data_IF_795585195077
#
_entry.id   IF_795585195077
#
_cell.length_a   1.000
_cell.length_b   1.000
_cell.length_c   1.000
_cell.angle_alpha   90.00
_cell.angle_beta   90.00
_cell.angle_gamma   90.00
#
_symmetry.space_group_name_H-M   'P 1'
#
loop_
_entity.id
_entity.type
_entity.pdbx_description
1 polymer ?
#
# COMPACT_ATOMS: atom_id res chain seq x y z
N UNK A 1 18.36 0.43 6.61
CA UNK A 1 17.00 1.55 7.09
C UNK A 1 15.88 0.59 8.03
N UNK A 2 15.39 1.02 9.16
CA UNK A 2 14.82 0.56 10.27
C UNK A 2 13.22 0.91 9.03
N UNK A 3 12.33 -0.55 9.37
CA UNK A 3 10.88 -0.33 8.73
C UNK A 3 10.41 -0.45 10.00
N UNK A 4 8.80 0.28 10.13
CA UNK A 4 8.28 0.29 11.26
C UNK A 4 6.53 -0.64 10.63
N UNK A 5 5.95 -1.62 11.51
CA UNK A 5 4.71 -1.92 10.94
C UNK A 5 3.43 -0.93 11.30
N UNK A 6 2.81 -1.02 10.92
CA UNK A 6 1.19 0.18 10.97
C UNK A 6 0.22 -1.11 11.02
N UNK A 7 0.18 -1.41 12.49
CA UNK A 7 -1.53 -2.24 12.37
C UNK A 7 -2.48 -1.00 12.44
N UNK A 8 -3.90 -1.14 11.68
CA UNK A 8 -4.94 -0.37 11.71
C UNK A 8 -5.80 -0.80 12.77
N UNK A 9 -6.17 -0.11 13.72
CA UNK A 9 -7.14 -0.01 14.67
C UNK A 9 -8.27 -0.63 14.43
N UNK A 10 -8.52 -1.66 14.88
CA UNK A 10 -10.24 -2.81 14.56
C UNK A 10 -11.05 -1.55 15.26
N UNK A 11 -12.39 -1.47 14.11
CA UNK A 11 -13.04 -0.55 14.42
C UNK A 11 -13.99 -0.91 15.45
N UNK A 12 -13.77 -0.48 16.66
CA UNK A 12 -14.24 -1.23 18.15
C UNK A 12 -15.01 0.03 18.64
N UNK A 13 -16.26 0.01 19.38
CA UNK A 13 -16.68 1.02 20.17
C UNK A 13 -16.33 1.71 21.16
N UNK A 14 -15.19 2.65 21.27
CA UNK A 14 -15.18 3.28 22.19
C UNK A 14 -14.45 4.66 22.02
N UNK A 15 -14.47 5.73 22.20
CA UNK A 15 -13.99 6.99 22.17
C UNK A 15 -12.50 7.27 22.64
N UNK A 16 -11.70 6.71 21.69
CA UNK A 16 -10.31 6.94 21.65
C UNK A 16 -9.95 7.18 20.31
N UNK A 17 -9.31 8.15 20.02
CA UNK A 17 -8.68 8.12 17.98
C UNK A 17 -7.75 7.48 18.66
N UNK A 18 -7.40 6.17 18.50
CA UNK A 18 -6.64 5.02 18.09
C UNK A 18 -6.23 5.19 16.41
N UNK A 19 -5.70 5.52 15.58
CA UNK A 19 -5.14 5.53 14.45
C UNK A 19 -4.69 4.13 13.75
N UNK A 20 -3.37 4.05 14.59
CA UNK A 20 -2.36 2.79 14.43
C UNK A 20 -2.06 2.61 15.17
N UNK A 21 -1.45 1.48 15.82
CA UNK A 21 -0.18 0.85 16.11
C UNK A 21 1.18 0.93 15.97
N UNK A 22 2.12 1.69 15.93
CA UNK A 22 3.11 0.99 15.56
C UNK A 22 4.24 0.50 16.18
N UNK A 23 5.03 -0.57 15.89
CA UNK A 23 6.08 -1.14 16.13
C UNK A 23 7.41 -1.67 15.31
N UNK A 24 7.84 -1.86 15.83
CA UNK A 24 9.49 -1.73 14.92
C UNK A 24 9.67 -3.28 13.81
N UNK A 25 9.47 -2.91 12.65
CA UNK A 25 9.91 -3.98 11.76
C UNK A 25 10.99 -4.69 11.35
N UNK A 26 11.54 -4.60 10.40
CA UNK A 26 12.51 -5.45 9.55
C UNK A 26 13.38 -4.03 9.52
N UNK A 27 14.70 -5.01 9.25
CA UNK A 27 15.97 -3.75 8.43
C UNK A 27 15.85 -4.01 7.27
N UNK A 28 15.25 -3.32 6.52
CA UNK A 28 16.08 -2.96 4.91
C UNK A 28 17.05 -3.07 4.75
N UNK A 29 18.22 -3.23 4.64
CA UNK A 29 19.50 -2.92 3.76
C UNK A 29 19.08 -2.47 2.16
N UNK A 30 19.88 -1.25 2.03
CA UNK A 30 19.82 -0.56 1.10
C UNK A 30 20.73 -0.93 -0.39
N UNK A 31 20.61 -1.19 -1.14
CA UNK A 31 21.13 -1.70 -2.48
C UNK A 31 21.96 -0.70 -3.82
N UNK A 32 21.44 0.64 -3.06
CA UNK A 32 22.15 1.01 -3.90
C UNK A 32 22.66 2.48 -3.00
N UNK A 33 23.34 3.82 -3.38
CA UNK A 33 24.31 5.07 -3.05
C UNK A 33 22.85 5.93 -3.63
N UNK A 34 22.07 6.87 -2.40
CA UNK A 34 21.68 7.76 -3.62
C UNK A 34 22.51 8.81 -3.66
N UNK A 35 23.67 9.25 -3.77
CA UNK A 35 24.17 10.01 -4.31
C UNK A 35 24.34 9.84 -6.01
N UNK A 36 24.52 8.47 -6.02
CA UNK A 36 24.96 7.90 -7.59
C UNK A 36 23.81 7.68 -7.95
N UNK A 37 22.34 7.81 -7.63
CA UNK A 37 20.92 7.81 -8.20
C UNK A 37 21.08 9.13 -9.44
N UNK A 38 20.74 8.65 -10.86
CA UNK A 38 20.76 9.00 -11.79
C UNK A 38 19.01 8.64 -12.42
N UNK A 39 18.25 9.41 -12.66
CA UNK A 39 16.99 9.06 -12.88
C UNK A 39 16.97 8.94 -14.10
N UNK A 40 17.80 9.07 -15.17
CA UNK A 40 17.35 8.32 -16.18
C UNK A 40 17.91 6.84 -16.42
N UNK A 41 18.13 6.47 -15.61
CA UNK A 41 18.69 4.83 -15.86
C UNK A 41 17.60 4.17 -14.84
N UNK A 42 16.36 4.86 -14.55
CA UNK A 42 15.27 4.00 -14.03
C UNK A 42 14.03 4.47 -14.74
N UNK A 43 13.28 3.47 -15.06
CA UNK A 43 12.47 3.43 -15.79
C UNK A 43 10.66 3.95 -14.99
N UNK A 44 10.49 3.78 -13.80
CA UNK A 44 9.62 4.23 -12.77
C UNK A 44 10.03 4.90 -11.74
N UNK A 45 9.56 5.26 -10.31
CA UNK A 45 9.66 6.09 -9.38
C UNK A 45 8.05 4.60 -8.59
N UNK A 46 9.13 4.26 -7.18
CA UNK A 46 7.85 4.60 -6.11
C UNK A 46 8.42 4.71 -4.66
N UNK A 47 7.68 5.77 -4.20
CA UNK A 47 7.12 6.54 -2.81
C UNK A 47 7.02 5.40 -1.76
N UNK A 48 7.55 4.56 -0.75
CA UNK A 48 6.80 3.70 0.12
C UNK A 48 6.28 4.85 0.91
N UNK A 49 5.22 4.47 2.29
CA UNK A 49 4.72 4.99 3.14
C UNK A 49 5.39 4.82 4.36
N UNK A 50 4.72 4.94 5.75
CA UNK A 50 5.10 4.69 6.68
C UNK A 50 5.82 6.41 7.32
N UNK A 51 6.54 6.68 8.06
CA UNK A 51 7.08 7.87 8.80
C UNK A 51 8.89 7.97 8.05
N UNK A 52 8.63 7.50 7.09
CA UNK A 52 10.01 7.64 6.03
C UNK A 52 9.37 9.24 5.22
N UNK A 53 8.47 9.26 4.81
CA UNK A 53 8.33 10.23 3.94
C UNK A 53 7.78 11.68 4.65
N UNK A 54 7.69 12.09 5.79
CA UNK A 54 7.94 13.41 6.89
C UNK A 54 9.65 14.04 6.69
N UNK A 55 10.03 13.08 7.02
CA UNK A 55 11.58 13.81 6.80
C UNK A 55 12.02 14.06 5.39
N UNK A 56 12.08 12.93 4.88
CA UNK A 56 12.22 12.82 3.11
C UNK A 56 11.42 14.26 2.54
N UNK A 57 10.40 14.24 2.63
CA UNK A 57 9.58 15.23 2.19
C UNK A 57 10.67 16.95 2.47
N UNK A 58 11.20 16.74 3.48
CA UNK A 58 11.77 18.16 3.81
C UNK A 58 13.66 18.51 3.21
N UNK A 59 14.00 16.79 2.61
CA UNK A 59 15.00 16.97 2.01
C UNK A 59 15.24 17.18 0.44
N UNK A 60 15.74 18.47 0.09
CA UNK A 60 15.49 19.21 -1.50
C UNK A 60 15.77 18.22 -2.67
N UNK A 61 17.55 17.39 -2.13
CA UNK A 61 17.65 16.35 -2.93
C UNK A 61 16.67 15.12 -3.18
N UNK A 62 15.87 14.94 -2.12
CA UNK A 62 14.57 14.07 -2.57
C UNK A 62 13.68 14.62 -3.70
N UNK A 63 13.31 15.74 -3.10
CA UNK A 63 11.63 16.43 -3.75
C UNK A 63 12.84 16.91 -5.07
N UNK A 64 13.71 16.93 -5.58
CA UNK A 64 14.73 17.05 -6.85
C UNK A 64 14.37 16.21 -7.96
N UNK A 65 14.77 14.72 -6.94
CA UNK A 65 15.04 13.76 -7.55
C UNK A 65 13.29 13.41 -7.98
N UNK A 66 12.68 13.42 -7.04
CA UNK A 66 10.96 13.24 -7.75
C UNK A 66 10.49 14.45 -8.74
N UNK A 67 11.02 15.72 -9.08
CA UNK A 67 10.29 16.00 -9.83
C UNK A 67 11.05 16.06 -11.52
N UNK A 68 12.53 15.74 -11.38
CA UNK A 68 12.68 14.50 -12.46
C UNK A 68 12.03 13.93 -13.32
N UNK A 69 11.83 13.04 -11.93
CA UNK A 69 11.39 11.92 -12.61
C UNK A 69 9.55 12.00 -13.27
N UNK A 70 8.83 13.24 -12.35
CA UNK A 70 7.50 13.73 -12.88
C UNK A 70 8.22 14.41 -14.39
N UNK A 71 9.15 15.27 -14.30
CA UNK A 71 9.19 15.89 -15.72
C UNK A 71 9.80 14.92 -16.96
N UNK A 72 10.59 13.95 -16.83
CA UNK A 72 10.55 12.69 -17.33
C UNK A 72 9.10 11.95 -17.78
N UNK A 73 8.05 12.27 -17.38
CA UNK A 73 6.52 11.59 -17.74
C UNK A 73 6.84 9.99 -17.42
N UNK A 74 7.86 10.12 -16.49
CA UNK A 74 7.42 8.50 -15.98
C UNK A 74 7.05 8.10 -15.23
N UNK A 75 6.27 6.61 -14.81
CA UNK A 75 5.48 6.20 -13.98
C UNK A 75 5.96 6.60 -12.52
N UNK A 76 5.32 7.16 -11.86
CA UNK A 76 5.31 7.53 -10.25
C UNK A 76 4.23 6.99 -9.46
N UNK A 77 4.84 5.58 -8.65
CA UNK A 77 3.81 5.47 -7.80
C UNK A 77 3.91 5.51 -6.24
N UNK A 78 2.96 5.73 -5.64
CA UNK A 78 3.39 6.57 -4.50
C UNK A 78 2.10 6.15 -3.00
N UNK A 79 2.06 5.62 -2.33
CA UNK A 79 1.43 5.20 -1.33
C UNK A 79 1.43 5.18 0.36
N UNK A 80 0.27 5.62 0.91
CA UNK A 80 0.26 5.94 2.12
C UNK A 80 0.31 7.05 2.50
N UNK A 81 1.67 7.58 3.23
CA UNK A 81 2.32 8.40 3.21
C UNK A 81 3.04 9.32 2.26
N UNK A 82 3.29 8.24 1.30
CA UNK A 82 4.36 8.77 0.08
C UNK A 82 3.85 10.23 -0.23
N UNK A 83 2.91 10.42 -0.36
CA UNK A 83 2.50 12.10 -0.97
C UNK A 83 2.49 13.06 -0.24
N UNK A 84 3.06 12.66 0.91
CA UNK A 84 3.69 14.05 1.50
C UNK A 84 4.68 14.31 0.54
N UNK A 85 6.11 13.27 0.25
CA UNK A 85 6.83 14.04 -0.92
C UNK A 85 6.13 14.75 -1.95
N UNK A 86 5.34 13.79 -2.76
CA UNK A 86 4.86 14.56 -3.39
C UNK A 86 4.36 15.95 -3.90
N UNK A 87 3.71 16.36 -2.61
CA UNK A 87 2.91 17.17 -2.44
C UNK A 87 4.18 18.36 -1.78
N UNK A 88 5.01 18.09 -1.41
CA UNK A 88 6.82 19.23 -1.08
C UNK A 88 7.26 19.36 -2.73
N UNK A 89 7.39 18.44 -3.17
CA UNK A 89 7.63 18.50 -4.38
C UNK A 89 7.05 19.46 -5.53
N UNK A 90 5.96 19.99 -4.85
CA UNK A 90 4.52 20.60 -6.03
C UNK A 90 3.86 19.82 -7.19
N UNK A 91 4.12 18.19 -6.91
CA UNK A 91 3.63 17.09 -8.20
C UNK A 91 2.18 16.96 -8.01
N UNK A 92 1.38 17.61 -7.04
CA UNK A 92 -0.01 17.08 -6.97
C UNK A 92 -0.90 18.26 -7.50
N UNK A 93 -0.21 19.48 -7.25
CA UNK A 93 -1.71 20.60 -8.26
C UNK A 93 -2.17 20.02 -9.32
N UNK A 94 -3.63 19.84 -8.92
CA UNK A 94 -4.67 19.71 -10.47
C UNK A 94 -4.60 18.34 -10.44
N UNK A 95 -3.77 17.43 -9.85
CA UNK A 95 -3.88 16.21 -10.03
C UNK A 95 -4.91 15.44 -9.21
N UNK A 96 -5.82 13.95 -10.11
CA UNK A 96 -6.42 13.41 -9.41
C UNK A 96 -5.53 11.89 -8.21
N UNK A 97 -5.33 11.84 -6.50
CA UNK A 97 -4.38 11.37 -6.01
C UNK A 97 -5.42 10.85 -4.78
N UNK A 98 -5.30 9.80 -4.01
CA UNK A 98 -5.38 9.58 -3.03
C UNK A 98 -4.38 8.83 -1.99
N UNK A 99 -4.35 8.92 -0.42
CA UNK A 99 -3.47 8.29 0.30
C UNK A 99 -4.11 8.24 1.40
N UNK A 100 -3.36 7.95 2.89
CA UNK A 100 -3.97 7.68 4.38
C UNK A 100 -4.76 8.69 4.53
N UNK A 101 -5.67 8.56 4.94
CA UNK A 101 -6.77 9.73 5.04
C UNK A 101 -6.17 11.00 5.67
N UNK A 102 -5.26 10.71 6.90
CA UNK A 102 -4.99 11.83 7.95
C UNK A 102 -3.87 12.94 6.74
N UNK A 103 -3.00 12.29 5.82
CA UNK A 103 -2.67 12.52 4.29
C UNK A 103 -3.25 14.01 3.55
N UNK A 104 -4.78 13.98 3.45
CA UNK A 104 -6.15 14.51 2.91
C UNK A 104 -5.45 16.06 2.63
N UNK A 105 -5.89 16.98 4.31
CA UNK A 105 -5.51 18.32 4.26
C UNK A 105 -4.45 19.08 3.76
N UNK A 106 -3.11 17.97 3.86
CA UNK A 106 -1.66 18.41 2.92
C UNK A 106 -1.78 18.44 1.75
N UNK A 107 -2.75 17.49 0.74
CA UNK A 107 -3.04 17.25 -0.77
C UNK A 107 -3.63 18.42 -1.04
N UNK A 108 -4.96 18.35 0.08
CA UNK A 108 -5.85 19.48 -0.37
C UNK A 108 -5.22 20.92 -0.76
N UNK A 109 -4.33 21.17 0.56
CA UNK A 109 -3.54 22.64 0.59
C UNK A 109 -2.30 22.64 -0.81
N UNK A 110 -1.99 21.24 -0.88
CA UNK A 110 -0.95 21.54 -2.24
C UNK A 110 -1.85 21.24 -3.48
N UNK A 111 -2.99 21.68 -3.23
CA UNK A 111 -4.29 22.22 -4.98
C UNK A 111 -4.59 20.61 -5.36
N UNK A 112 -4.13 19.48 -4.72
CA UNK A 112 -5.08 18.08 -5.51
C UNK A 112 -6.19 18.21 -5.39
N UNK A 113 -7.09 17.20 -6.36
CA UNK A 113 -8.23 17.19 -6.54
C UNK A 113 -8.15 15.71 -5.69
N UNK A 114 -8.65 15.40 -4.64
CA UNK A 114 -8.71 14.48 -3.20
C UNK A 114 -9.77 13.66 -3.74
N UNK A 115 -9.31 12.19 -3.97
CA UNK A 115 -10.07 11.27 -4.19
C UNK A 115 -10.32 10.25 -2.72
N UNK A 116 -11.28 10.67 -2.14
CA UNK A 116 -11.75 9.88 -0.42
C UNK A 116 -11.46 8.10 -1.23
N UNK A 117 -10.36 7.50 -0.70
CA UNK A 117 -10.56 6.09 -0.54
C UNK A 117 -12.01 5.33 0.44
N UNK A 118 -12.62 4.94 -0.51
CA UNK A 118 -13.74 3.93 0.03
C UNK A 118 -13.59 2.75 0.71
N UNK A 119 -12.15 2.12 0.73
CA UNK A 119 -11.96 1.69 0.82
C UNK A 119 -9.96 1.57 1.45
N UNK A 120 -9.29 0.81 2.40
CA UNK A 120 -7.86 1.24 2.40
C UNK A 120 -7.48 0.37 1.56
N UNK A 121 -8.19 -0.30 1.09
CA UNK A 121 -7.30 -0.63 -0.36
C UNK A 121 -7.04 -0.27 -1.74
N UNK A 122 -8.21 1.25 -1.63
CA UNK A 122 -8.14 1.94 -3.05
C UNK A 122 -7.17 2.41 -3.56
N UNK A 123 -7.32 2.51 -4.72
CA UNK A 123 -5.75 2.86 -5.37
C UNK A 123 -6.43 4.24 -6.65
N UNK A 124 -5.64 5.22 -7.05
CA UNK A 124 -6.17 5.89 -8.08
C UNK A 124 -5.18 6.25 -8.84
N UNK A 125 -5.79 6.49 -10.15
CA UNK A 125 -4.79 6.75 -11.48
C UNK A 125 -4.93 7.68 -12.08
N UNK A 126 -4.32 8.70 -12.59
CA UNK A 126 -4.19 10.15 -13.18
C UNK A 126 -2.65 10.28 -14.09
N UNK A 127 -2.88 9.79 -15.15
CA UNK A 127 -1.95 9.80 -15.68
C UNK A 127 -0.55 9.17 -15.55
N UNK A 128 0.51 9.97 -15.70
CA UNK A 128 1.69 8.79 -14.89
C UNK A 128 1.98 8.55 -13.49
N UNK A 129 0.74 9.50 -12.58
CA UNK A 129 0.72 9.51 -11.05
C UNK A 129 -0.03 8.16 -10.80
N UNK A 130 0.39 7.15 -9.98
CA UNK A 130 -0.18 5.82 -8.75
C UNK A 130 -0.36 6.49 -7.55
N UNK A 131 -1.56 6.44 -6.96
CA UNK A 131 -1.52 6.85 -6.00
C UNK A 131 -2.42 5.80 -4.47
N UNK A 132 -2.10 5.06 -3.86
CA UNK A 132 -2.42 4.12 -2.68
C UNK A 132 -2.73 4.57 -1.85
N UNK A 133 -4.00 4.26 -0.86
CA UNK A 133 -4.40 4.79 0.49
C UNK A 133 -3.58 3.53 1.66
N UNK A 134 -3.49 2.65 1.59
CA UNK A 134 -2.77 1.50 2.52
C UNK A 134 -2.13 0.65 1.99
N UNK A 135 -1.14 -0.66 2.54
CA UNK A 135 -0.98 -1.45 2.05
C UNK A 135 -1.90 -2.62 1.59
N UNK A 136 -3.16 -2.67 2.21
CA UNK A 136 -4.12 -3.62 1.58
C UNK A 136 -4.57 -3.26 0.06
N UNK A 137 -3.81 -2.26 -0.21
CA UNK A 137 -3.68 -1.74 -1.99
C UNK A 137 -2.63 -2.09 -2.34
N UNK A 138 -2.03 -2.84 -2.05
CA UNK A 138 -0.37 -3.40 -2.44
C UNK A 138 -0.72 -4.29 -3.58
N UNK A 139 -2.04 -5.24 -3.47
CA UNK A 139 -1.91 -6.35 -5.32
C UNK A 139 -2.63 -5.24 -6.17
N UNK A 140 -3.37 -4.21 -6.45
CA UNK A 140 -4.05 -3.60 -7.06
C UNK A 140 -2.93 -2.48 -7.50
N UNK A 141 -1.94 -1.94 -6.63
CA UNK A 141 -1.41 -0.94 -6.46
C UNK A 141 -0.02 -1.07 -7.30
N UNK A 142 0.57 -1.96 -7.38
CA UNK A 142 1.74 -3.10 -7.89
C UNK A 142 0.99 -3.81 -9.48
N UNK A 143 -0.18 -3.81 -9.82
CA UNK A 143 -0.65 -4.51 -11.24
C UNK A 143 -0.69 -2.97 -11.91
N UNK A 144 -1.17 -2.04 -10.94
CA UNK A 144 -0.96 -0.53 -11.99
C UNK A 144 0.13 0.28 -12.44
N UNK A 145 1.10 -0.11 -11.81
CA UNK A 145 2.83 0.39 -11.60
C UNK A 145 3.13 -0.84 -12.92
N UNK A 146 2.72 -1.96 -12.33
CA UNK A 146 3.54 -2.96 -13.71
C UNK A 146 3.08 -2.51 -15.16
N UNK A 147 1.10 -2.07 -15.40
CA UNK A 147 1.13 -1.67 -16.49
C UNK A 147 1.54 -0.46 -17.19
N UNK A 148 1.55 0.54 -16.02
CA UNK A 148 2.90 2.19 -16.26
C UNK A 148 3.85 2.39 -17.50
N UNK A 149 4.38 0.84 -16.52
CA UNK A 149 5.92 0.24 -17.09
C UNK A 149 5.26 -0.42 -18.21
N UNK A 150 4.56 -0.66 -19.11
CA UNK A 150 4.17 -1.48 -20.30
C UNK A 150 4.20 -2.44 -19.80
N UNK A 151 3.82 -3.48 -18.71
CA UNK A 151 4.14 -5.25 -18.53
C UNK A 151 2.76 -5.26 -18.76
N UNK A 152 2.64 -6.77 -19.27
CA UNK A 152 1.33 -7.52 -19.76
C UNK A 152 1.41 -8.48 -18.31
N UNK A 153 -0.08 -8.71 -17.71
CA UNK A 153 0.17 -9.99 -16.95
C UNK A 153 -0.82 -11.06 -17.59
N UNK A 154 -0.21 -12.52 -17.96
CA UNK A 154 -1.35 -13.04 -18.81
C UNK A 154 -1.10 -14.43 -18.00
N UNK A 155 -2.26 -15.17 -18.18
CA UNK A 155 -2.66 -16.77 -17.42
C UNK A 155 -2.97 -16.09 -16.06
N UNK A 156 -3.45 -15.09 -15.47
CA UNK A 156 -3.67 -14.56 -14.04
C UNK A 156 -4.90 -15.97 -13.24
N UNK A 157 -5.69 -16.32 -14.64
CA UNK A 157 -6.97 -16.37 -13.93
C UNK A 157 -6.96 -18.31 -12.84
N UNK A 158 -5.91 -17.84 -11.68
CA UNK A 158 -5.38 -18.98 -10.90
C UNK A 158 -6.09 -18.43 -9.78
N UNK A 159 -6.25 -20.23 -8.76
CA UNK A 159 -6.61 -19.78 -7.68
C UNK A 159 -5.54 -20.61 -6.80
N UNK A 160 -5.14 -19.85 -5.52
CA UNK A 160 -3.97 -20.06 -4.33
C UNK A 160 -4.62 -20.52 -3.49
N UNK A 161 -4.12 -21.20 -2.57
CA UNK A 161 -4.72 -21.55 -1.32
C UNK A 161 -3.03 -21.32 -0.76
N UNK A 162 -3.31 -20.22 0.46
CA UNK A 162 -2.74 -20.42 1.62
C UNK A 162 -2.86 -20.95 3.15
N UNK A 163 -2.08 -21.88 3.12
CA UNK A 163 -2.54 -22.15 4.52
C UNK A 163 -1.59 -21.85 6.10
N UNK A 164 -2.42 -21.16 6.43
CA UNK A 164 -1.78 -19.81 7.39
C UNK A 164 -1.34 -20.45 8.57
N UNK A 165 -0.87 -20.74 9.54
CA UNK A 165 -0.63 -20.94 11.16
C UNK A 165 0.00 -19.62 12.03
N UNK A 166 -0.78 -19.49 13.27
CA UNK A 166 -0.47 -18.61 14.48
C UNK A 166 0.69 -19.35 15.33
N UNK A 167 1.38 -18.45 15.23
CA UNK A 167 2.57 -18.74 16.85
C UNK A 167 1.74 -18.74 17.62
N UNK A 168 1.65 -19.73 18.32
CA UNK A 168 1.41 -19.48 19.72
C UNK A 168 1.81 -19.10 20.78
N UNK A 169 2.40 -17.95 21.45
CA UNK A 169 2.36 -17.07 22.38
C UNK A 169 2.46 -15.69 22.77
N UNK A 170 0.85 -15.08 21.83
CA UNK A 170 0.30 -14.22 22.41
C UNK A 170 -0.61 -13.92 21.85
N UNK A 171 -2.13 -13.75 22.94
CA UNK A 171 -3.38 -13.69 22.19
C UNK A 171 -3.52 -12.20 21.73
N UNK A 172 -3.67 -12.78 20.40
CA UNK A 172 -4.70 -11.52 19.36
C UNK A 172 -4.89 -12.41 18.15
N UNK A 173 -6.33 -12.88 18.42
CA UNK A 173 -7.16 -13.86 17.76
C UNK A 173 -8.42 -12.72 17.33
N UNK A 174 -7.79 -12.25 16.02
CA UNK A 174 -9.26 -11.61 14.48
C UNK A 174 -8.81 -10.93 14.02
N UNK A 175 -8.02 -11.13 12.94
CA UNK A 175 -7.92 -10.03 11.50
C UNK A 175 -7.36 -11.34 10.14
N UNK A 176 -7.01 -12.29 10.28
CA UNK A 176 -6.57 -12.51 9.14
C UNK A 176 -7.44 -13.49 7.87
N UNK A 177 -8.89 -13.18 8.12
CA UNK A 177 -9.35 -13.86 7.26
C UNK A 177 -10.47 -12.56 5.97
N UNK A 178 -10.25 -11.80 6.62
CA UNK A 178 -11.07 -10.21 5.46
C UNK A 178 -9.91 -9.92 4.30
N UNK A 179 -8.28 -11.20 3.72
CA UNK A 179 -7.84 -10.57 2.63
C UNK A 179 -8.79 -11.33 1.33
N UNK A 180 -9.50 -11.91 1.29
CA UNK A 180 -10.18 -12.49 0.04
C UNK A 180 -11.60 -12.58 -0.26
N UNK A 181 -12.43 -11.53 0.58
CA UNK A 181 -13.80 -11.06 -0.09
C UNK A 181 -13.64 -10.77 -1.15
N UNK A 182 -14.02 -11.31 -2.36
CA UNK A 182 -14.35 -11.20 -3.66
C UNK A 182 -15.70 -10.50 -4.30
N UNK A 183 -15.25 -9.02 -3.87
CA UNK A 183 -16.78 -8.51 -4.54
C UNK A 183 -16.44 -7.23 -5.83
N UNK A 184 -14.95 -7.10 -5.73
CA UNK A 184 -14.42 -5.58 -6.44
C UNK A 184 -14.25 -6.06 -8.27
N UNK A 185 -14.18 -7.45 -8.73
CA UNK A 185 -13.20 -8.12 -9.77
C UNK A 185 -14.19 -8.47 -11.10
N UNK A 186 -16.00 -8.58 -10.60
CA UNK A 186 -16.98 -8.77 -11.71
C UNK A 186 -18.04 -7.82 -11.63
N UNK A 187 -17.75 -6.53 -12.86
CA UNK A 187 -18.80 -6.27 -13.11
C UNK A 187 -19.89 -6.77 -14.13
N UNK A 188 -20.54 -8.04 -13.53
CA UNK A 188 -22.00 -7.85 -14.34
C UNK A 188 -22.32 -8.77 -13.25
N UNK A 189 -23.94 -7.91 -12.60
CA UNK A 189 -24.57 -9.14 -11.52
C UNK A 189 -25.33 -10.44 -12.03
N UNK A 190 -24.88 -11.66 -11.40
CA UNK A 190 -25.32 -13.10 -11.26
C UNK A 190 -24.76 -13.08 -9.27
N UNK A 191 -25.83 -13.49 -8.55
CA UNK A 191 -25.33 -14.08 -7.07
C UNK A 191 -25.29 -15.28 -7.22
N UNK A 192 -24.01 -16.29 -6.93
CA UNK A 192 -24.15 -17.29 -6.63
C UNK A 192 -23.67 -17.83 -5.20
N UNK A 193 -24.24 -18.40 -4.57
CA UNK A 193 -24.21 -19.02 -3.40
C UNK A 193 -22.96 -19.81 -2.88
N UNK A 194 -22.43 -19.41 -2.19
CA UNK A 194 -21.13 -20.66 -2.27
C UNK A 194 -21.33 -21.59 -0.62
N UNK A 195 -21.69 -22.55 -1.06
CA UNK A 195 -21.40 -23.81 0.06
C UNK A 195 -20.13 -23.61 0.65
N UNK A 196 -19.51 -24.07 1.97
CA UNK A 196 -18.50 -23.78 2.52
C UNK A 196 -18.17 -25.43 2.65
N UNK A 197 -16.41 -25.72 2.38
CA UNK A 197 -16.56 -26.97 2.70
C UNK A 197 -15.11 -26.56 3.66
N UNK A 198 -15.48 -26.99 5.51
CA UNK A 198 -14.77 -27.24 5.92
C UNK A 198 -13.94 -28.40 6.00
N UNK A 199 -12.94 -28.76 5.65
CA UNK A 199 -11.79 -29.72 6.32
C UNK A 199 -11.22 -29.14 8.11
N UNK A 200 -11.47 -29.87 9.04
CA UNK A 200 -10.85 -29.53 10.15
C UNK A 200 -10.08 -30.67 10.82
N UNK A 201 -8.59 -30.15 10.58
CA UNK A 201 -7.84 -31.27 11.09
C UNK A 201 -7.66 -31.30 12.10
N UNK A 202 -8.12 -31.94 13.46
CA UNK A 202 -8.05 -31.69 15.03
C UNK A 202 -7.31 -32.64 15.12
N UNK A 203 -5.64 -32.51 16.00
CA UNK A 203 -4.51 -33.14 16.79
C UNK A 203 -4.98 -34.69 16.98
N UNK A 204 -3.58 -35.21 17.33
CA UNK A 204 -2.65 -35.67 18.11
C UNK A 204 -1.80 -35.31 18.62
N UNK A 205 -1.54 -34.77 19.60
CA UNK A 205 -0.10 -35.10 21.23
C UNK A 205 -0.35 -36.44 21.51
N UNK A 206 0.82 -36.75 21.02
CA UNK A 206 0.99 -38.11 22.38
C UNK A 206 2.37 -37.36 22.55
N UNK A 207 2.68 -37.30 23.79
CA UNK A 207 4.19 -37.73 24.67
C UNK A 207 4.76 -38.68 24.38
N UNK A 208 6.40 -37.81 24.08
CA UNK A 208 6.96 -38.81 24.71
C UNK A 208 8.18 -38.09 25.40
N UNK A 209 8.49 -39.08 26.59
CA UNK A 209 9.15 -38.21 28.18
C UNK A 209 10.54 -37.15 27.56
#
# INVERSE_FOLDING_TARGET
MMQYYCSLAPKGKGRSQKTYSESRGHNFSLNATFDEIEASKYDGLILPGGRAPEYLAMNESVTDLVRKFSDSGKPIASICHGQLILAAAGLVKGRRCTAFPPVKPVLVAAGSHWVEPETMSACVVDGNLITGATYEGHPEFIRLFIKALGGTITGSDKRVLFLCGVRHNFLMLTSCLKYLDQETIYGSGKSVSSRHLFTRLSERSESIN
#
